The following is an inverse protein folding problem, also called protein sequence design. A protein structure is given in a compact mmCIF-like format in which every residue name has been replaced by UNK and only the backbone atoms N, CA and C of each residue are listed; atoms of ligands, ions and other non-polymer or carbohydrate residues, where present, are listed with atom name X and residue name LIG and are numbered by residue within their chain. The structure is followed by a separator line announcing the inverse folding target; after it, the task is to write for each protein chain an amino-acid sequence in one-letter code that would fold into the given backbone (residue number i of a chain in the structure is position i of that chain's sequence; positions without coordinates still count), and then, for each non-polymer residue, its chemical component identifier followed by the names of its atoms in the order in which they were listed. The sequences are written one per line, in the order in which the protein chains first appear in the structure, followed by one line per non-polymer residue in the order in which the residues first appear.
data_IF_558653123790
#
_entry.id   IF_558653123790
#
_cell.length_a   1.000
_cell.length_b   1.000
_cell.length_c   1.000
_cell.angle_alpha   90.00
_cell.angle_beta   90.00
_cell.angle_gamma   90.00
#
_symmetry.space_group_name_H-M   'P 1'
#
loop_
_entity.id
_entity.type
_entity.pdbx_description
1 polymer ?
#
# COMPACT_ATOMS: atom_id res chain seq x y z
N UNK A 1 -18.77 -7.89 19.83
CA UNK A 1 -17.32 -7.93 19.18
C UNK A 1 -17.04 -7.58 18.25
N UNK A 2 -17.61 -7.69 17.57
CA UNK A 2 -17.57 -7.76 16.20
C UNK A 2 -18.17 -5.96 15.48
N UNK A 3 -18.91 -5.31 16.13
CA UNK A 3 -19.35 -4.46 15.76
C UNK A 3 -18.57 -3.43 15.87
N UNK A 4 -17.57 -3.08 16.81
CA UNK A 4 -16.65 -1.99 17.08
C UNK A 4 -15.64 -1.68 15.60
N UNK A 5 -15.39 -3.16 15.18
CA UNK A 5 -14.48 -2.96 13.94
C UNK A 5 -15.02 -3.24 12.91
N UNK A 6 -16.58 -3.29 12.92
CA UNK A 6 -17.29 -3.14 11.85
C UNK A 6 -17.20 -1.54 11.47
N UNK A 7 -18.39 -0.49 12.76
CA UNK A 7 -18.17 0.48 12.66
C UNK A 7 -16.62 1.48 12.31
N UNK A 8 -15.73 1.08 13.26
CA UNK A 8 -14.83 1.49 12.65
C UNK A 8 -14.28 1.75 11.08
N UNK A 9 -14.06 0.38 10.50
CA UNK A 9 -14.09 0.00 9.06
C UNK A 9 -15.02 0.78 8.44
N UNK A 10 -16.03 1.05 8.66
CA UNK A 10 -17.20 1.86 7.94
C UNK A 10 -17.07 3.11 8.08
N UNK A 11 -16.50 3.44 9.16
CA UNK A 11 -16.48 4.98 9.55
C UNK A 11 -15.54 5.52 7.93
N UNK A 12 -14.61 4.96 8.23
CA UNK A 12 -13.00 5.28 7.05
C UNK A 12 -13.55 5.15 5.84
N UNK A 13 -14.48 4.30 5.55
CA UNK A 13 -14.72 3.20 4.26
C UNK A 13 -15.30 5.25 3.72
N UNK A 14 -16.67 5.79 4.68
CA UNK A 14 -17.66 6.59 4.31
C UNK A 14 -17.00 7.95 4.12
N UNK A 15 -15.88 8.29 4.88
CA UNK A 15 -15.20 9.34 4.92
C UNK A 15 -14.33 9.54 3.75
N UNK A 16 -13.59 8.53 3.64
CA UNK A 16 -13.26 8.27 2.01
C UNK A 16 -14.10 8.52 1.20
N UNK A 17 -15.19 7.78 0.75
CA UNK A 17 -15.94 8.32 0.11
C UNK A 17 -16.55 9.58 -0.49
N UNK A 18 -16.77 10.06 1.00
CA UNK A 18 -17.48 11.71 1.01
C UNK A 18 -16.38 12.71 0.36
N UNK A 19 -15.40 12.37 0.37
CA UNK A 19 -13.91 13.07 0.12
C UNK A 19 -13.49 12.96 -1.65
N UNK A 20 -14.05 13.26 -2.51
CA UNK A 20 -14.29 13.80 -3.79
C UNK A 20 -12.73 14.26 -3.86
N UNK A 21 -12.38 15.32 -3.08
CA UNK A 21 -10.83 15.48 -3.60
C UNK A 21 -9.82 15.03 -2.97
N UNK A 22 -9.94 13.65 -2.30
CA UNK A 22 -9.00 13.02 -1.34
C UNK A 22 -8.88 11.58 -2.55
N UNK A 23 -9.68 11.77 -3.36
CA UNK A 23 -10.31 10.47 -4.27
C UNK A 23 -9.21 11.14 -5.28
N UNK A 24 -9.45 11.84 -5.85
CA UNK A 24 -8.89 12.88 -7.02
C UNK A 24 -7.49 12.98 -6.82
N UNK A 25 -7.35 13.80 -5.73
CA UNK A 25 -5.73 13.95 -5.54
C UNK A 25 -4.76 12.96 -5.18
N UNK A 26 -4.93 11.81 -4.74
CA UNK A 26 -4.22 10.38 -4.32
C UNK A 26 -4.00 10.21 -5.71
N UNK A 27 -5.01 9.47 -6.92
CA UNK A 27 -4.71 9.14 -8.10
C UNK A 27 -3.66 10.03 -8.94
N UNK A 28 -3.70 11.62 -8.55
CA UNK A 28 -3.05 12.24 -9.62
C UNK A 28 -1.48 11.79 -9.48
N UNK A 29 -0.58 11.39 -8.51
CA UNK A 29 1.01 10.67 -8.81
C UNK A 29 0.89 9.23 -9.97
N UNK A 30 0.16 8.50 -9.53
CA UNK A 30 0.11 7.27 -9.70
C UNK A 30 0.13 7.38 -11.51
N UNK A 31 -1.29 8.19 -12.19
CA UNK A 31 -1.85 8.24 -12.90
C UNK A 31 -0.59 9.18 -13.68
N UNK A 32 0.28 9.93 -13.13
CA UNK A 32 1.46 10.68 -13.76
C UNK A 32 2.34 10.29 -14.04
N UNK A 33 2.36 9.31 -13.32
CA UNK A 33 4.00 8.26 -13.43
C UNK A 33 2.86 7.20 -14.27
N UNK A 34 2.30 6.74 -14.60
CA UNK A 34 1.95 5.44 -15.54
C UNK A 34 1.95 6.11 -16.84
N UNK A 35 1.38 7.19 -16.83
CA UNK A 35 1.77 8.27 -18.32
C UNK A 35 3.08 8.85 -18.69
N UNK A 36 2.88 9.29 -17.96
CA UNK A 36 5.05 10.15 -18.41
C UNK A 36 6.00 8.90 -17.97
N UNK A 37 5.91 8.26 -17.15
CA UNK A 37 7.27 6.74 -17.62
C UNK A 37 6.45 6.25 -18.11
N UNK A 38 5.79 5.38 -18.60
CA UNK A 38 4.85 4.61 -19.53
C UNK A 38 4.66 4.90 -20.79
N UNK A 39 4.81 5.76 -21.27
CA UNK A 39 4.97 6.24 -22.89
C UNK A 39 6.20 7.25 -22.76
N UNK A 40 6.96 7.66 -22.45
CA UNK A 40 8.16 8.39 -22.20
C UNK A 40 9.52 7.80 -21.93
N UNK A 41 9.41 6.51 -21.42
CA UNK A 41 10.31 5.09 -21.41
C UNK A 41 10.20 4.13 -22.40
N UNK A 42 8.79 3.69 -23.08
CA UNK A 42 8.29 2.94 -23.96
C UNK A 42 9.34 2.92 -25.00
N UNK A 43 9.15 3.45 -26.25
CA UNK A 43 10.30 3.64 -27.03
C UNK A 43 11.72 3.00 -26.55
N UNK A 44 12.32 3.64 -25.25
CA UNK A 44 13.45 3.54 -25.22
C UNK A 44 13.42 1.70 -24.43
N UNK A 45 12.38 1.30 -23.89
CA UNK A 45 12.07 0.24 -23.61
C UNK A 45 11.86 -1.56 -24.77
N UNK A 46 11.68 -0.78 -24.95
CA UNK A 46 11.42 -1.72 -26.63
C UNK A 46 12.57 -1.85 -27.35
N UNK A 47 13.41 -0.45 -27.59
CA UNK A 47 14.41 -0.64 -28.62
C UNK A 47 15.80 -1.63 -27.56
N UNK A 48 15.45 -1.73 -25.89
CA UNK A 48 16.30 -3.12 -25.42
C UNK A 48 15.52 -4.29 -25.36
N UNK A 49 15.04 -4.28 -26.24
CA UNK A 49 14.45 -5.88 -26.07
C UNK A 49 13.60 -6.06 -25.15
N UNK A 50 12.93 -5.20 -24.00
CA UNK A 50 12.49 -5.77 -23.29
C UNK A 50 10.93 -5.66 -22.88
N UNK A 51 10.69 -5.36 -24.42
CA UNK A 51 8.93 -5.95 -24.74
C UNK A 51 8.15 -4.01 -24.51
N UNK A 52 7.06 -4.27 -23.71
CA UNK A 52 6.34 -2.70 -23.63
C UNK A 52 6.34 -2.74 -21.90
N UNK A 53 6.73 -1.52 -21.80
CA UNK A 53 7.05 -0.50 -20.44
C UNK A 53 5.95 -0.54 -19.56
N UNK A 54 4.86 -0.46 -20.70
CA UNK A 54 3.06 -0.10 -20.05
C UNK A 54 3.24 -1.51 -18.74
N UNK A 55 3.62 -2.53 -19.94
CA UNK A 55 2.99 -3.91 -19.07
C UNK A 55 3.80 -4.33 -18.07
N UNK A 56 5.56 -3.85 -17.96
CA UNK A 56 5.88 -3.99 -16.75
C UNK A 56 5.75 -2.91 -15.56
N UNK A 57 5.41 -1.75 -16.13
CA UNK A 57 5.35 -0.56 -14.68
C UNK A 57 3.81 -0.88 -13.92
N UNK A 58 2.59 -1.44 -14.79
CA UNK A 58 1.94 -1.09 -13.97
C UNK A 58 1.31 -1.44 -12.89
N UNK A 59 1.87 -3.13 -12.68
CA UNK A 59 2.12 -3.68 -11.20
C UNK A 59 2.57 -2.34 -10.61
N UNK A 60 4.18 -2.18 -11.11
CA UNK A 60 4.30 -1.42 -9.55
C UNK A 60 4.08 0.13 -9.58
N UNK A 61 3.12 0.58 -10.47
CA UNK A 61 2.25 1.48 -9.95
C UNK A 61 1.13 1.46 -9.12
N UNK A 62 0.45 0.71 -9.64
CA UNK A 62 -0.83 -0.24 -8.73
C UNK A 62 -0.11 -0.65 -7.12
N UNK A 63 1.09 -1.01 -6.51
CA UNK A 63 1.77 -0.97 -5.40
C UNK A 63 1.99 0.13 -4.90
N UNK A 64 1.98 0.72 -5.99
CA UNK A 64 2.79 2.48 -5.29
C UNK A 64 1.42 3.23 -4.90
N UNK A 65 0.50 2.83 -5.53
CA UNK A 65 -0.60 3.38 -5.13
C UNK A 65 -1.26 3.33 -3.99
N UNK A 66 -1.31 1.76 -3.41
CA UNK A 66 -1.28 1.28 -2.54
C UNK A 66 -0.84 1.11 -1.05
N UNK A 67 0.59 1.53 -1.50
CA UNK A 67 1.61 1.97 -0.51
C UNK A 67 1.41 3.50 0.02
N UNK A 68 1.28 4.76 -0.64
CA UNK A 68 0.76 5.80 -0.25
C UNK A 68 -0.49 5.77 0.36
N UNK A 69 -1.50 5.46 -0.33
CA UNK A 69 -2.56 5.20 0.26
C UNK A 69 -2.63 4.91 1.88
N UNK A 70 -2.01 3.40 1.46
CA UNK A 70 -2.22 2.76 3.24
C UNK A 70 -1.21 3.46 4.27
N UNK A 71 -0.26 4.20 3.79
CA UNK A 71 0.57 4.90 4.98
C UNK A 71 0.12 6.09 5.53
N UNK A 72 -0.83 6.54 4.14
CA UNK A 72 -0.98 7.92 4.98
C UNK A 72 -2.15 7.79 5.50
N UNK A 73 -2.71 6.88 5.20
CA UNK A 73 -4.27 6.57 6.27
C UNK A 73 -3.93 6.87 7.83
N UNK A 74 -2.78 6.31 8.24
CA UNK A 74 -2.56 6.28 9.37
C UNK A 74 -2.05 8.08 10.41
N UNK A 75 -2.22 8.87 9.15
CA UNK A 75 -2.47 10.43 9.31
C UNK A 75 -3.65 10.79 10.20
N UNK A 76 -4.55 9.67 10.32
CA UNK A 76 -6.05 9.98 10.40
C UNK A 76 -5.92 9.65 12.38
N UNK A 77 -4.96 9.34 12.60
CA UNK A 77 -4.80 8.82 14.36
C UNK A 77 -4.26 9.97 14.76
N UNK A 78 -3.35 10.57 14.62
CA UNK A 78 -2.45 12.07 15.04
C UNK A 78 -3.83 13.48 14.91
N UNK A 79 -5.32 13.43 13.51
CA UNK A 79 -5.88 14.02 13.24
C UNK A 79 -6.69 13.88 14.89
N UNK A 80 -7.14 12.57 14.64
CA UNK A 80 -8.25 12.47 15.43
C UNK A 80 -7.81 12.41 17.15
N UNK A 81 -6.65 12.71 17.67
CA UNK A 81 -5.74 12.38 18.81
C UNK A 81 -5.98 14.26 18.97
N UNK A 82 -5.54 15.38 17.81
CA UNK A 82 -5.62 16.49 18.08
C UNK A 82 -6.80 17.36 18.24
N UNK A 83 -7.68 16.44 17.60
CA UNK A 83 -8.92 17.17 17.85
C UNK A 83 -10.17 16.77 19.19
N UNK A 84 -9.15 16.12 19.77
CA UNK A 84 -10.05 15.15 20.94
C UNK A 84 -10.98 14.07 20.70
N UNK A 85 -11.03 13.92 19.37
CA UNK A 85 -12.05 12.52 18.78
C UNK A 85 -11.60 11.48 19.72
N UNK A 86 -9.96 11.18 19.87
CA UNK A 86 -9.27 9.66 19.92
C UNK A 86 -10.04 9.78 21.73
N UNK A 87 -9.61 10.68 22.39
CA UNK A 87 -9.82 10.91 24.13
C UNK A 87 -11.44 9.78 23.86
N UNK A 88 -12.72 10.30 23.04
CA UNK A 88 -14.05 9.79 22.49
C UNK A 88 -13.74 8.26 22.63
N UNK A 89 -13.18 7.88 21.60
CA UNK A 89 -12.92 6.18 21.17
C UNK A 89 -12.59 5.43 22.49
N UNK A 90 -10.71 6.23 23.09
CA UNK A 90 -10.93 5.64 24.46
C UNK A 90 -10.75 5.17 25.45
N UNK A 91 -12.65 6.25 25.97
CA UNK A 91 -12.83 6.60 26.97
C UNK A 91 -14.24 5.41 26.93
N UNK A 92 -14.69 4.64 25.48
CA UNK A 92 -15.17 3.62 25.27
C UNK A 92 -14.97 2.36 25.94
N UNK A 93 -15.63 1.28 26.57
CA UNK A 93 -15.74 0.01 26.81
C UNK A 93 -15.02 -1.32 26.19
N UNK A 94 -13.85 -0.54 25.35
CA UNK A 94 -13.70 -1.68 24.26
C UNK A 94 -12.37 -1.75 24.29
N UNK A 95 -11.68 -3.11 23.93
CA UNK A 95 -9.94 -3.76 24.00
C UNK A 95 -9.46 -2.49 22.96
N UNK A 96 -8.34 -1.93 22.84
CA UNK A 96 -7.85 -1.30 22.21
C UNK A 96 -7.07 -1.83 20.68
N UNK A 97 -6.73 -2.85 20.83
CA UNK A 97 -6.32 -3.66 19.34
C UNK A 97 -7.73 -3.66 18.52
N UNK A 98 -8.98 -3.85 18.96
CA UNK A 98 -10.24 -3.84 18.13
C UNK A 98 -10.11 -2.59 17.35
N UNK A 99 -9.66 -1.32 18.19
CA UNK A 99 -9.71 0.24 17.43
C UNK A 99 -8.95 -0.02 16.46
N UNK A 100 -7.45 -0.57 16.84
CA UNK A 100 -6.36 -0.49 15.84
C UNK A 100 -6.84 -1.46 14.65
N UNK A 101 -7.33 -2.60 14.44
CA UNK A 101 -8.13 -3.87 13.81
C UNK A 101 -8.49 -3.00 12.94
N UNK A 102 -9.62 -2.48 13.30
CA UNK A 102 -10.77 -1.51 12.95
C UNK A 102 -10.52 -0.52 11.70
N UNK A 103 -9.66 0.22 11.93
CA UNK A 103 -8.41 1.18 10.95
C UNK A 103 -7.54 0.53 10.35
N UNK A 104 -7.34 -0.46 10.76
CA UNK A 104 -6.00 -0.89 9.66
C UNK A 104 -6.84 -1.77 8.69
N UNK A 105 -7.89 -2.52 8.80
CA UNK A 105 -9.12 -3.21 7.87
C UNK A 105 -9.73 -1.69 6.92
N UNK A 106 -9.86 -0.85 7.77
CA UNK A 106 -10.37 0.37 7.15
C UNK A 106 -9.71 1.19 5.97
N UNK A 107 -8.51 1.57 6.33
CA UNK A 107 -7.23 2.06 5.80
C UNK A 107 -6.81 1.33 4.33
N UNK A 108 -7.26 -0.03 4.89
CA UNK A 108 -6.61 -1.23 3.85
C UNK A 108 -7.58 -1.09 2.96
N UNK A 109 -8.57 -1.49 2.94
CA UNK A 109 -10.24 -1.49 1.97
C UNK A 109 -10.18 0.10 0.98
N UNK A 110 -9.68 1.08 1.79
CA UNK A 110 -9.70 1.97 0.99
C UNK A 110 -8.71 2.22 0.06
N UNK A 111 -7.47 1.81 0.49
CA UNK A 111 -5.98 1.65 -0.58
C UNK A 111 -6.17 0.40 -1.54
N UNK A 112 -6.54 -0.54 -1.21
CA UNK A 112 -7.07 -1.51 -2.19
C UNK A 112 -7.82 -0.96 -3.34
N UNK A 113 -9.12 -0.56 -2.79
CA UNK A 113 -10.16 0.31 -3.74
C UNK A 113 -9.22 1.40 -4.30
N UNK A 114 -8.35 2.30 -4.04
CA UNK A 114 -7.72 3.26 -4.77
C UNK A 114 -6.72 2.14 -6.11
N UNK A 115 -6.17 1.33 -5.04
CA UNK A 115 -4.83 0.22 -6.21
C UNK A 115 -5.77 -0.43 -7.42
N UNK A 116 -7.19 -0.75 -7.02
CA UNK A 116 -8.18 -1.50 -8.25
C UNK A 116 -8.76 -0.04 -9.34
N UNK A 117 -8.68 0.94 -8.55
CA UNK A 117 -8.72 2.52 -9.39
C UNK A 117 -7.25 2.73 -10.78
N UNK A 118 -6.59 2.45 -9.97
CA UNK A 118 -5.18 2.68 -11.18
C UNK A 118 -4.82 1.51 -11.63
N UNK A 119 -5.70 0.09 -11.21
CA UNK A 119 -5.77 -0.87 -12.19
C UNK A 119 -6.71 -0.58 -13.54
N UNK A 120 -7.97 -0.31 -13.28
CA UNK A 120 -8.72 -0.04 -14.78
C UNK A 120 -8.16 1.28 -15.10
N UNK A 121 -7.78 2.30 -14.87
CA UNK A 121 -7.20 3.04 -15.43
C UNK A 121 -5.88 2.75 -16.51
N UNK A 122 -5.07 1.53 -16.07
CA UNK A 122 -4.06 0.99 -16.35
C UNK A 122 -4.28 0.01 -17.87
N UNK A 123 -5.50 -0.28 -17.52
CA UNK A 123 -6.47 -1.06 -18.65
C UNK A 123 -6.69 -0.09 -19.87
N UNK A 124 -7.38 1.42 -19.45
CA UNK A 124 -7.83 2.15 -20.51
C UNK A 124 -6.65 2.30 -21.19
N UNK A 125 -5.06 2.68 -20.81
CA UNK A 125 -3.53 2.80 -20.95
C UNK A 125 -3.19 1.78 -21.78
N UNK A 126 -4.00 0.61 -22.11
CA UNK A 126 -2.93 -0.18 -22.92
C UNK A 126 -2.47 -1.32 -22.37
N UNK A 127 -2.49 -1.29 -20.89
CA UNK A 127 -2.50 -2.85 -20.24
C UNK A 127 -3.29 -4.05 -20.40
N UNK A 128 -2.78 -5.22 -20.36
CA UNK A 128 -3.48 -6.41 -20.65
C UNK A 128 -2.71 -7.46 -19.80
N UNK A 129 -4.15 -7.91 -18.47
CA UNK A 129 -3.59 -8.99 -18.36
C UNK A 129 -2.95 -9.94 -18.58
N UNK A 130 -1.88 -11.03 -18.51
CA UNK A 130 -2.49 -12.07 -19.66
C UNK A 130 -2.97 -13.46 -19.51
N UNK A 131 -3.21 -13.46 -18.04
CA UNK A 131 -4.35 -14.64 -17.42
C UNK A 131 -5.24 -14.27 -16.25
N UNK A 132 -6.80 -14.30 -16.62
CA UNK A 132 -7.86 -13.43 -16.18
C UNK A 132 -8.12 -14.34 -14.34
N UNK A 133 -7.54 -15.50 -15.02
CA UNK A 133 -7.80 -16.74 -13.65
C UNK A 133 -6.95 -15.80 -12.22
N UNK A 134 -5.91 -15.19 -13.00
CA UNK A 134 -4.91 -15.06 -12.25
C UNK A 134 -5.40 -13.58 -11.48
N UNK A 135 -6.32 -13.15 -11.45
CA UNK A 135 -6.86 -11.89 -11.14
C UNK A 135 -7.16 -11.81 -9.76
N UNK A 136 -7.49 -12.92 -9.79
CA UNK A 136 -8.14 -12.82 -7.82
C UNK A 136 -6.58 -13.24 -7.06
N UNK A 137 -5.61 -14.05 -7.39
CA UNK A 137 -4.02 -13.28 -6.99
C UNK A 137 -3.58 -12.18 -6.45
N UNK A 138 -3.87 -11.54 -7.80
CA UNK A 138 -3.69 -9.94 -7.85
C UNK A 138 -4.23 -9.61 -6.72
N UNK A 139 -5.38 -9.72 -6.83
CA UNK A 139 -6.62 -8.81 -5.59
C UNK A 139 -6.33 -9.27 -4.40
N UNK A 140 -5.94 -10.34 -3.40
CA UNK A 140 -5.69 -10.65 -2.61
C UNK A 140 -4.53 -10.27 -2.18
N UNK A 141 -3.28 -10.07 -3.20
CA UNK A 141 -1.71 -9.48 -2.80
C UNK A 141 -2.03 -7.99 -2.61
N UNK A 142 -2.71 -7.21 -3.27
CA UNK A 142 -3.42 -5.91 -2.94
C UNK A 142 -3.79 -5.67 -1.74
N UNK A 143 -4.99 -6.91 -1.41
CA UNK A 143 -5.47 -6.88 -0.04
C UNK A 143 -4.38 -6.91 0.98
N UNK A 144 -3.11 -8.02 0.96
CA UNK A 144 -2.65 -7.78 2.08
C UNK A 144 -1.31 -6.61 1.67
N UNK A 145 -1.14 -6.11 0.63
CA UNK A 145 -0.06 -5.30 0.77
C UNK A 145 -0.90 -4.07 1.62
N UNK A 146 -2.03 -3.87 1.13
CA UNK A 146 -3.10 -2.74 2.13
C UNK A 146 -2.44 -2.61 3.29
N UNK A 147 -2.84 -4.13 3.78
CA UNK A 147 -2.86 -4.03 5.17
C UNK A 147 -1.28 -4.04 5.87
N UNK A 148 -0.56 -4.44 5.21
CA UNK A 148 0.95 -3.91 5.79
C UNK A 148 1.21 -3.15 6.08
N UNK A 149 1.09 -2.20 4.98
CA UNK A 149 1.58 -0.86 4.88
C UNK A 149 0.33 0.35 5.55
N UNK A 150 -1.13 -0.18 6.03
CA UNK A 150 -1.61 0.09 6.53
C UNK A 150 -1.52 0.09 8.20
N UNK A 151 -1.06 -1.23 8.32
CA UNK A 151 -0.53 -1.41 9.94
C UNK A 151 0.89 -0.85 9.94
N UNK A 152 1.64 -0.87 9.09
CA UNK A 152 2.92 0.23 9.43
C UNK A 152 2.62 1.82 9.41
N UNK A 153 1.80 2.17 8.80
CA UNK A 153 1.43 3.82 8.77
C UNK A 153 0.86 4.04 10.31
N UNK A 154 -0.12 3.25 10.36
CA UNK A 154 -1.15 3.44 12.18
C UNK A 154 -0.30 3.18 13.23
N UNK A 155 0.43 2.37 13.36
CA UNK A 155 1.69 2.01 14.00
C UNK A 155 2.55 2.94 14.40
N UNK A 156 3.10 3.68 13.36
CA UNK A 156 4.17 5.01 13.39
C UNK A 156 3.38 6.37 13.87
N UNK A 157 2.13 6.72 13.71
CA UNK A 157 1.12 7.40 13.78
C UNK A 157 0.73 7.28 15.90
N UNK A 158 0.53 6.09 16.12
CA UNK A 158 0.27 5.60 17.55
C UNK A 158 1.71 6.44 18.02
N UNK A 159 3.03 6.64 17.99
CA UNK A 159 3.90 7.12 18.46
C UNK A 159 3.82 8.55 18.27
N UNK A 160 3.90 9.04 17.56
CA UNK A 160 3.65 10.88 16.77
C UNK A 160 2.94 11.29 16.91
N UNK A 161 2.84 12.40 17.41
CA UNK A 161 2.11 13.56 18.13
C UNK A 161 1.25 14.46 16.56
N UNK A 162 2.69 14.96 15.99
CA UNK A 162 2.63 16.10 14.97
C UNK A 162 2.34 15.78 13.87
N UNK A 163 1.47 16.12 12.86
CA UNK A 163 1.41 15.91 11.07
C UNK A 163 2.69 15.89 10.65
N UNK A 164 3.37 16.78 10.52
CA UNK A 164 4.52 17.52 10.13
C UNK A 164 5.72 16.30 10.13
N UNK A 165 5.70 16.18 11.12
CA UNK A 165 6.85 15.42 11.84
C UNK A 165 6.47 13.83 10.94
N UNK A 166 4.96 13.40 11.30
CA UNK A 166 4.45 12.37 10.58
C UNK A 166 4.88 12.44 8.96
N UNK A 167 4.64 13.34 7.90
CA UNK A 167 4.63 13.56 6.81
C UNK A 167 5.86 13.31 6.61
N UNK A 168 6.72 14.21 7.37
CA UNK A 168 8.30 13.93 6.56
C UNK A 168 9.13 12.62 7.15
N UNK A 169 8.67 12.14 7.94
CA UNK A 169 9.25 10.56 7.90
C UNK A 169 8.72 9.42 7.37
N UNK A 170 7.18 9.62 7.20
CA UNK A 170 7.22 9.22 5.98
C UNK A 170 7.16 9.12 4.37
N UNK A 171 7.36 10.58 4.04
CA UNK A 171 8.17 10.78 2.80
C UNK A 171 9.58 10.09 3.07
N UNK A 172 10.61 10.30 3.71
CA UNK A 172 11.76 9.42 3.74
C UNK A 172 11.52 7.80 3.68
N UNK A 173 10.78 7.62 4.42
CA UNK A 173 10.55 5.84 4.53
C UNK A 173 9.89 5.41 3.08
N UNK A 174 8.85 5.97 2.59
CA UNK A 174 8.13 5.32 1.30
C UNK A 174 9.41 5.88 0.06
N UNK A 175 9.46 6.63 0.11
CA UNK A 175 10.56 6.89 -1.36
C UNK A 175 11.84 5.44 -1.41
N UNK A 176 12.78 5.24 -0.48
CA UNK A 176 13.45 4.34 -0.46
C UNK A 176 12.84 2.62 -0.55
N UNK A 177 11.48 2.72 -0.36
CA UNK A 177 11.03 1.59 -0.18
C UNK A 177 10.05 1.10 -1.63
N UNK A 178 9.37 2.84 -1.94
CA UNK A 178 8.98 2.39 -3.66
C UNK A 178 10.57 2.25 -4.79
N UNK A 179 11.50 3.00 -4.02
CA UNK A 179 12.18 3.21 -5.75
C UNK A 179 13.12 1.58 -5.46
N UNK A 180 13.52 0.98 -4.64
CA UNK A 180 13.91 -0.53 -4.11
C UNK A 180 13.09 -1.54 -4.40
N UNK A 181 11.50 -1.31 -4.81
CA UNK A 181 10.56 -2.49 -4.66
C UNK A 181 10.87 -3.01 -6.08
N UNK A 182 11.86 -2.78 -7.20
CA UNK A 182 11.66 -3.16 -8.37
C UNK A 182 10.13 -2.65 -9.27
N UNK A 183 9.53 -1.31 -8.59
CA UNK A 183 8.81 -1.42 -9.24
C UNK A 183 8.59 -0.35 -10.81
N UNK A 184 10.14 0.02 -11.18
CA UNK A 184 10.18 0.82 -11.98
C UNK A 184 11.39 0.42 -12.70
N UNK A 185 12.18 -0.95 -12.04
CA UNK A 185 13.29 -1.29 -13.17
C UNK A 185 13.33 -2.62 -12.95
N UNK A 186 13.66 -3.61 -13.72
CA UNK A 186 13.94 -5.55 -13.87
C UNK A 186 14.98 -5.34 -12.68
N UNK A 187 14.77 -6.14 -11.96
CA UNK A 187 15.22 -6.96 -10.63
C UNK A 187 16.87 -7.59 -10.97
N UNK A 188 17.21 -7.88 -12.30
CA UNK A 188 17.99 -8.90 -12.96
C UNK A 188 19.34 -8.21 -12.95
N UNK A 189 20.31 -8.81 -12.77
CA UNK A 189 21.50 -8.30 -12.80
C UNK A 189 22.32 -7.13 -11.64
N UNK A 190 21.45 -6.66 -10.69
CA UNK A 190 21.86 -6.22 -9.59
C UNK A 190 22.94 -6.56 -8.92
N UNK A 191 24.02 -5.74 -8.42
CA UNK A 191 24.78 -6.12 -7.19
C UNK A 191 24.04 -6.39 -5.96
N UNK A 192 24.72 -7.43 -5.58
CA UNK A 192 24.37 -7.98 -4.12
C UNK A 192 23.96 -7.11 -2.96
N UNK A 193 24.58 -6.23 -3.02
CA UNK A 193 24.17 -5.26 -1.90
C UNK A 193 22.43 -4.67 -2.10
N UNK A 194 22.40 -4.43 -3.21
CA UNK A 194 20.85 -3.96 -4.05
C UNK A 194 20.38 -5.30 -3.84
N UNK A 195 20.23 -5.98 -4.44
CA UNK A 195 19.80 -7.23 -4.24
C UNK A 195 19.19 -7.56 -2.73
N UNK A 196 20.23 -7.74 -1.62
CA UNK A 196 19.99 -7.57 -0.14
C UNK A 196 18.88 -6.68 0.32
N UNK A 197 19.06 -5.36 -0.04
CA UNK A 197 18.17 -4.01 0.41
C UNK A 197 16.82 -4.54 -0.18
N UNK A 198 16.76 -5.10 -1.59
CA UNK A 198 15.59 -5.40 -2.72
C UNK A 198 14.55 -6.74 -1.67
N UNK A 199 15.48 -7.31 -1.43
CA UNK A 199 14.73 -8.41 -0.07
C UNK A 199 14.30 -8.57 0.95
N UNK A 200 15.15 -7.01 1.69
CA UNK A 200 14.23 -6.70 2.88
C UNK A 200 13.40 -5.92 2.79
N UNK A 201 13.45 -5.31 1.63
CA UNK A 201 11.52 -4.29 1.19
C UNK A 201 10.41 -5.20 1.40
N UNK A 202 9.67 -4.94 2.10
CA UNK A 202 8.41 -5.88 1.64
C UNK A 202 6.96 -5.65 0.69
N UNK A 203 7.87 -4.57 0.15
CA UNK A 203 7.09 -3.82 -1.16
C UNK A 203 7.23 -4.68 -2.50
N UNK A 204 8.77 -4.89 -1.86
CA UNK A 204 9.31 -5.83 -3.29
C UNK A 204 8.52 -7.29 -3.67
N UNK A 205 8.21 -7.94 -2.87
CA UNK A 205 7.09 -9.25 -2.86
C UNK A 205 5.27 -8.39 -3.33
N UNK A 206 5.36 -7.42 -2.67
CA UNK A 206 3.77 -6.84 -3.26
C UNK A 206 3.82 -6.27 -5.17
N UNK A 207 5.05 -5.81 -5.13
CA UNK A 207 5.40 -5.51 -7.06
C UNK A 207 5.51 -7.07 -7.40
N UNK A 208 6.37 -7.67 -7.14
CA UNK A 208 6.61 -9.27 -7.72
C UNK A 208 5.24 -10.07 -7.59
N UNK A 209 4.20 -9.84 -6.58
CA UNK A 209 3.30 -10.85 -6.59
C UNK A 209 2.24 -10.12 -7.67
N UNK A 210 2.25 -9.18 -7.55
CA UNK A 210 1.38 -8.24 -8.51
C UNK A 210 1.80 -8.74 -10.07
N UNK A 211 2.97 -8.54 -10.18
CA UNK A 211 3.91 -8.36 -11.46
C UNK A 211 3.17 -10.09 -11.97
N UNK A 212 3.45 -11.27 -11.19
CA UNK A 212 3.60 -12.23 -11.39
C UNK A 212 1.63 -13.00 -11.84
N UNK A 213 1.25 -12.56 -11.13
CA UNK A 213 -0.25 -12.45 -11.08
C UNK A 213 -0.58 -12.07 -12.29
N UNK A 214 -0.15 -10.57 -12.88
CA UNK A 214 -0.92 -10.13 -13.50
C UNK A 214 0.00 -10.02 -15.10
N UNK A 215 0.82 -10.14 -15.16
CA UNK A 215 1.90 -10.75 -16.45
C UNK A 215 2.61 -11.81 -16.30
N UNK A 216 2.26 -12.87 -15.65
CA UNK A 216 2.90 -14.27 -15.72
C UNK A 216 4.59 -13.79 -15.78
N UNK A 217 5.05 -12.66 -15.37
CA UNK A 217 6.48 -12.33 -14.83
C UNK A 217 6.79 -12.55 -13.19
N UNK A 218 7.38 -13.02 -12.66
CA UNK A 218 7.69 -13.10 -11.50
C UNK A 218 9.68 -13.35 -10.75
N UNK A 219 10.21 -12.71 -10.29
CA UNK A 219 11.21 -13.02 -9.53
C UNK A 219 11.42 -13.93 -8.53
N UNK A 220 10.69 -13.87 -7.69
CA UNK A 220 10.13 -15.14 -6.70
C UNK A 220 8.99 -16.08 -7.38
N UNK A 221 9.13 -16.87 -6.53
CA UNK A 221 7.16 -17.65 -6.31
C UNK A 221 6.58 -16.98 -5.91
N UNK A 222 5.56 -16.86 -6.41
CA UNK A 222 4.09 -16.21 -5.72
C UNK A 222 3.74 -17.05 -4.32
N UNK A 223 4.03 -17.93 -4.23
CA UNK A 223 4.22 -18.93 -2.66
C UNK A 223 4.75 -17.86 -1.76
N UNK A 224 6.28 -17.19 -2.27
CA UNK A 224 7.09 -16.23 -1.02
C UNK A 224 6.39 -15.28 -0.85
N UNK A 225 6.01 -14.92 -1.81
CA UNK A 225 5.18 -13.43 -2.03
C UNK A 225 4.06 -13.44 -0.75
N UNK A 226 3.34 -14.46 -1.13
CA UNK A 226 1.46 -14.71 -0.17
C UNK A 226 2.64 -14.79 1.13
N UNK A 227 3.72 -15.53 1.67
CA UNK A 227 4.18 -16.14 2.64
C UNK A 227 4.50 -14.59 3.66
N UNK A 228 5.27 -14.28 3.05
CA UNK A 228 6.47 -12.62 3.48
C UNK A 228 5.02 -11.94 3.48
N UNK A 229 4.51 -11.30 2.33
CA UNK A 229 3.04 -10.58 2.95
C UNK A 229 2.21 -10.85 4.22
N UNK A 230 1.81 -11.87 4.26
CA UNK A 230 1.00 -12.53 5.49
C UNK A 230 2.25 -12.41 7.18
N UNK A 231 3.30 -12.89 6.93
CA UNK A 231 3.90 -13.00 8.11
C UNK A 231 4.54 -11.22 8.99
N UNK A 232 4.56 -10.09 7.49
CA UNK A 232 5.14 -9.37 7.77
C UNK A 232 3.43 -8.27 8.18
N UNK A 233 2.47 -8.82 7.59
CA UNK A 233 1.16 -8.00 8.16
C UNK A 233 0.81 -8.98 9.50
N UNK A 234 1.28 -9.89 9.71
CA UNK A 234 0.41 -9.91 11.02
C UNK A 234 1.27 -9.73 12.22
N UNK A 235 2.83 -9.39 11.96
CA UNK A 235 3.89 -8.76 12.80
C UNK A 235 3.47 -7.55 12.67
N UNK A 236 3.37 -6.57 11.71
CA UNK A 236 2.99 -5.01 12.20
C UNK A 236 1.59 -4.71 12.67
N UNK A 237 0.57 -5.80 12.65
CA UNK A 237 -0.28 -5.44 13.05
C UNK A 237 -0.10 -5.58 14.64
N UNK A 238 0.16 -6.52 14.61
CA UNK A 238 0.51 -7.07 16.59
C UNK A 238 1.58 -6.07 17.12
N UNK A 239 2.81 -5.65 16.32
CA UNK A 239 3.12 -4.55 16.67
C UNK A 239 2.35 -3.17 17.08
N UNK A 240 1.35 -2.88 16.21
CA UNK A 240 0.88 -1.75 16.17
C UNK A 240 -0.30 -1.79 16.99
N UNK A 241 -1.16 -2.63 17.42
CA UNK A 241 -1.81 -3.10 18.56
C UNK A 241 -1.40 -2.55 19.67
N UNK A 242 -0.02 -3.42 19.86
CA UNK A 242 1.00 -2.82 20.85
C UNK A 242 0.66 -1.44 21.51
N UNK A 243 1.51 -0.76 20.49
CA UNK A 243 1.98 0.69 20.18
C UNK A 243 0.73 1.61 20.81
N UNK A 244 -0.11 1.51 19.78
CA UNK A 244 -1.70 1.67 19.97
C UNK A 244 -2.47 1.73 21.58
N UNK A 245 -1.81 0.73 22.31
CA UNK A 245 -2.27 0.38 23.41
C UNK A 245 -1.55 1.06 24.67
N UNK A 246 -0.14 1.85 24.03
CA UNK A 246 0.19 2.25 25.37
C UNK A 246 0.18 4.13 24.75
N UNK A 247 -0.77 4.35 24.16
CA UNK A 247 -1.05 6.01 24.00
C UNK A 247 -2.27 6.82 25.20
N UNK A 248 -1.34 7.40 25.46
CA UNK A 248 -1.56 8.19 26.92
C UNK A 248 -2.39 9.13 26.35
N UNK A 249 -3.50 9.42 27.11
CA UNK A 249 -4.26 10.91 26.36
C UNK A 249 -4.13 12.05 27.79
#
# INVERSE_FOLDING_TARGET
MMDVIYILWLRQLKRYLRSKSRIIGSLGQPVLFLFALGFGFGPIFQKAGQGNYIQFLTPGIIAMSILFTSIFSGIEIIWDRQFGFLKETLVAPVPRWQIMVGRTLGGATVATFQGLIVFVISLIAGFKPQNPAMLIFAFLIMILTAILFTALGTAIASILTDMQGFQLIMNFLIMPLFFLSGALFPLNGLPKILSILISLDPLSYGVDGLRGSLTGLSHYNLTVDFTVLIIISVILTGLGSYLFSKIQI
#
